data_IF_062158536581
#
_entry.id   IF_062158536581
#
_cell.length_a   1.000
_cell.length_b   1.000
_cell.length_c   1.000
_cell.angle_alpha   90.00
_cell.angle_beta   90.00
_cell.angle_gamma   90.00
#
_symmetry.space_group_name_H-M   'P 1'
#
loop_
_entity.id
_entity.type
_entity.pdbx_description
1 polymer ?
#
# COMPACT_ATOMS: atom_id res chain seq x y z
N UNK A 1 -26.34 -0.78 -5.26
CA UNK A 1 -26.63 -1.78 -6.03
C UNK A 1 -25.04 -2.54 -6.78
N UNK A 2 -24.80 -3.37 -7.05
CA UNK A 2 -22.79 -3.64 -7.27
C UNK A 2 -22.53 -2.72 -8.68
N UNK A 3 -21.23 -1.75 -8.69
CA UNK A 3 -20.77 -1.24 -9.75
C UNK A 3 -20.31 -2.08 -10.80
N UNK A 4 -19.45 -3.07 -10.22
CA UNK A 4 -18.73 -4.06 -10.73
C UNK A 4 -19.52 -5.71 -10.63
N UNK A 5 -19.75 -6.22 -11.68
CA UNK A 5 -19.75 -8.26 -11.45
C UNK A 5 -18.87 -8.75 -11.55
N UNK A 6 -17.74 -8.67 -11.75
CA UNK A 6 -16.42 -9.14 -11.40
C UNK A 6 -15.52 -8.26 -12.21
N UNK A 7 -13.99 -8.95 -12.49
CA UNK A 7 -12.55 -8.48 -12.95
C UNK A 7 -13.09 -7.94 -13.98
N UNK A 8 -13.35 -8.65 -15.33
CA UNK A 8 -13.25 -8.55 -16.01
C UNK A 8 -14.07 -7.77 -16.97
N UNK A 9 -15.27 -7.29 -16.50
CA UNK A 9 -16.72 -6.30 -16.17
C UNK A 9 -16.50 -4.99 -16.10
N UNK A 10 -15.36 -5.30 -14.54
CA UNK A 10 -14.28 -3.72 -14.50
C UNK A 10 -12.70 -3.29 -15.57
N UNK A 11 -12.54 -4.39 -16.07
CA UNK A 11 -11.72 -3.89 -17.14
C UNK A 11 -12.31 -3.24 -18.49
N UNK A 12 -13.45 -4.06 -19.43
CA UNK A 12 -13.91 -3.72 -20.03
C UNK A 12 -15.33 -2.32 -19.65
N UNK A 13 -15.63 -2.37 -19.02
CA UNK A 13 -16.14 -1.02 -18.34
C UNK A 13 -15.85 0.48 -18.12
N UNK A 14 -14.02 0.01 -17.49
CA UNK A 14 -13.53 1.18 -17.38
C UNK A 14 -12.53 1.09 -18.83
N UNK A 15 -12.60 0.64 -19.35
CA UNK A 15 -11.56 0.44 -20.79
C UNK A 15 -12.61 1.39 -21.53
N UNK A 16 -13.99 0.60 -21.77
CA UNK A 16 -14.82 1.78 -23.13
C UNK A 16 -15.14 2.89 -22.40
N UNK A 17 -14.88 3.35 -20.93
CA UNK A 17 -15.03 4.71 -20.26
C UNK A 17 -14.29 5.55 -20.82
N UNK A 18 -13.06 4.98 -20.33
CA UNK A 18 -11.68 6.09 -20.32
C UNK A 18 -10.45 5.48 -20.80
N UNK A 19 -10.74 4.23 -21.78
CA UNK A 19 -9.52 3.95 -22.44
C UNK A 19 -8.66 3.13 -21.61
N UNK A 20 -7.35 3.31 -22.03
CA UNK A 20 -6.22 2.67 -21.06
C UNK A 20 -5.38 3.75 -20.04
N UNK A 21 -5.81 4.92 -20.40
CA UNK A 21 -5.78 6.06 -19.13
C UNK A 21 -6.36 5.80 -18.18
N UNK A 22 -7.95 5.38 -18.30
CA UNK A 22 -8.50 4.67 -17.17
C UNK A 22 -7.75 3.71 -15.69
N UNK A 23 -7.13 3.12 -17.06
CA UNK A 23 -6.46 1.94 -15.97
C UNK A 23 -5.37 2.44 -15.55
N UNK A 24 -4.46 3.27 -15.63
CA UNK A 24 -3.33 3.33 -15.23
C UNK A 24 -3.48 4.72 -14.40
N UNK A 25 -4.85 5.45 -13.86
CA UNK A 25 -4.57 6.07 -13.15
C UNK A 25 -3.94 6.16 -11.44
N UNK A 26 -3.15 7.08 -11.36
CA UNK A 26 -2.74 6.84 -10.20
C UNK A 26 -0.86 5.72 -10.61
N UNK A 27 -0.58 5.93 -11.78
CA UNK A 27 0.68 4.88 -11.62
C UNK A 27 1.86 5.35 -11.64
N UNK A 28 2.14 7.01 -11.64
CA UNK A 28 3.02 7.89 -11.37
C UNK A 28 2.93 7.95 -9.84
N UNK A 29 2.45 8.08 -8.81
CA UNK A 29 2.38 8.53 -7.47
C UNK A 29 2.86 6.88 -6.81
N UNK A 30 2.09 5.62 -7.53
CA UNK A 30 2.63 4.39 -7.44
C UNK A 30 3.95 4.14 -7.65
N UNK A 31 4.87 4.39 -8.20
CA UNK A 31 6.10 4.29 -8.78
C UNK A 31 7.04 5.19 -7.41
N UNK A 32 6.14 6.39 -7.53
CA UNK A 32 7.08 7.46 -6.20
C UNK A 32 7.15 6.58 -4.87
N UNK A 33 5.61 6.30 -4.50
CA UNK A 33 5.24 5.15 -3.41
C UNK A 33 6.05 3.99 -2.91
N UNK A 34 6.02 3.32 -4.43
CA UNK A 34 7.53 2.18 -4.28
C UNK A 34 8.85 2.26 -4.16
N UNK A 35 9.35 3.81 -4.62
CA UNK A 35 10.52 3.94 -4.47
C UNK A 35 10.95 4.60 -2.62
N UNK A 36 9.74 5.00 -2.65
CA UNK A 36 9.90 5.22 -0.93
C UNK A 36 9.81 4.25 0.02
N UNK A 37 8.81 3.45 -0.25
CA UNK A 37 8.71 2.50 0.60
C UNK A 37 10.13 1.37 0.19
N UNK A 38 10.73 1.01 -0.54
CA UNK A 38 12.03 0.43 -0.58
C UNK A 38 12.99 1.03 -0.01
N UNK A 39 13.37 2.35 0.02
CA UNK A 39 14.21 3.45 0.74
C UNK A 39 13.53 3.28 1.88
N UNK A 40 12.90 3.57 2.60
CA UNK A 40 12.57 3.54 4.21
C UNK A 40 12.77 1.73 4.39
N UNK A 41 12.31 1.15 3.78
CA UNK A 41 13.02 -0.55 4.23
C UNK A 41 14.10 -1.12 4.29
N UNK A 42 14.83 -0.40 3.09
CA UNK A 42 16.39 -0.77 3.35
C UNK A 42 16.79 -0.22 4.10
N UNK A 43 16.67 0.96 4.35
CA UNK A 43 17.23 1.85 5.26
C UNK A 43 17.18 1.50 7.20
N UNK A 44 15.36 1.50 7.17
CA UNK A 44 15.69 0.80 8.79
C UNK A 44 16.13 -0.36 8.66
N UNK A 45 16.39 -1.63 7.59
CA UNK A 45 16.45 -2.72 7.99
C UNK A 45 17.55 -2.81 7.96
N UNK A 46 18.65 -2.24 7.27
CA UNK A 46 20.28 -2.23 7.45
C UNK A 46 20.39 -1.41 9.01
N UNK A 47 19.67 -0.59 9.62
CA UNK A 47 19.93 0.26 10.59
C UNK A 47 19.66 -0.73 11.36
N UNK A 48 18.39 -1.52 11.36
CA UNK A 48 18.14 -2.90 12.71
C UNK A 48 19.73 -3.96 12.96
N UNK A 49 19.70 -4.17 11.70
CA UNK A 49 21.03 -5.20 11.36
C UNK A 49 22.42 -4.25 12.18
N UNK A 50 22.54 -3.49 12.15
CA UNK A 50 23.53 -2.69 12.50
C UNK A 50 23.58 -2.61 13.95
N UNK A 51 22.08 -2.32 14.68
CA UNK A 51 22.27 -2.58 16.12
C UNK A 51 21.63 -3.77 16.61
N UNK A 52 21.71 -4.63 15.56
CA UNK A 52 21.86 -6.55 16.23
C UNK A 52 22.94 -6.61 16.89
N UNK A 53 23.38 -7.31 18.47
CA UNK A 53 24.66 -7.46 18.49
C UNK A 53 24.94 -8.79 18.22
N UNK A 54 24.29 -9.72 17.42
CA UNK A 54 24.46 -10.72 16.77
C UNK A 54 23.36 -11.62 15.90
N UNK A 55 23.34 -11.04 14.40
CA UNK A 55 22.73 -11.90 13.58
C UNK A 55 22.10 -13.03 13.52
N UNK A 56 23.21 -13.94 13.81
CA UNK A 56 22.76 -15.52 13.48
C UNK A 56 22.02 -16.52 14.75
N UNK A 57 22.50 -15.78 15.82
CA UNK A 57 22.25 -16.45 16.80
C UNK A 57 20.68 -15.82 17.63
N UNK A 58 20.20 -15.08 16.64
CA UNK A 58 18.83 -14.33 17.26
C UNK A 58 17.87 -15.37 17.25
N UNK A 59 16.70 -15.47 17.67
CA UNK A 59 15.71 -16.43 17.77
C UNK A 59 14.55 -15.99 16.56
N UNK A 60 14.20 -17.21 16.01
CA UNK A 60 13.62 -16.84 14.79
C UNK A 60 12.49 -15.75 14.97
N UNK A 61 11.87 -15.56 16.37
CA UNK A 61 10.67 -14.72 16.36
C UNK A 61 11.46 -13.22 16.57
N UNK A 62 12.61 -13.12 16.96
CA UNK A 62 13.04 -11.72 17.30
C UNK A 62 13.22 -11.37 15.73
N UNK A 63 13.70 -11.89 14.72
CA UNK A 63 14.10 -11.61 13.36
C UNK A 63 12.28 -11.24 13.15
N UNK A 64 11.58 -12.41 13.36
CA UNK A 64 10.24 -11.92 12.69
C UNK A 64 9.75 -10.65 13.35
N UNK A 65 9.57 -10.22 14.19
CA UNK A 65 9.31 -9.39 14.87
C UNK A 65 9.86 -7.77 14.47
N UNK A 66 11.12 -7.77 14.23
CA UNK A 66 11.71 -6.96 13.50
C UNK A 66 11.77 -6.59 12.25
N UNK A 67 11.24 -7.70 11.06
CA UNK A 67 10.94 -7.60 10.08
C UNK A 67 9.56 -7.23 10.13
N UNK A 68 9.10 -7.50 10.81
CA UNK A 68 7.31 -6.99 10.87
C UNK A 68 7.47 -5.35 11.27
N UNK A 69 8.14 -4.89 12.16
CA UNK A 69 8.66 -3.64 12.51
C UNK A 69 8.71 -2.42 11.27
N UNK A 70 10.02 -3.27 10.52
CA UNK A 70 10.49 -2.71 9.64
C UNK A 70 9.62 -2.34 8.58
N UNK A 71 8.49 -3.36 8.42
CA UNK A 71 8.08 -3.53 7.31
C UNK A 71 6.41 -2.81 7.74
N UNK A 72 6.55 -2.23 9.09
CA UNK A 72 5.34 -1.79 9.47
C UNK A 72 5.35 -0.33 9.03
N UNK A 73 6.60 0.15 9.44
CA UNK A 73 7.83 1.58 9.36
C UNK A 73 7.82 1.92 8.09
N UNK A 74 7.82 1.22 6.87
CA UNK A 74 8.38 1.39 5.64
C UNK A 74 6.48 1.78 5.07
N UNK A 75 5.49 0.74 5.26
CA UNK A 75 4.62 0.99 5.14
C UNK A 75 3.95 2.15 5.17
N UNK A 76 3.47 2.74 6.81
CA UNK A 76 3.34 3.98 7.52
C UNK A 76 4.12 5.14 6.38
N UNK A 77 5.68 5.16 6.00
CA UNK A 77 5.74 5.98 5.31
C UNK A 77 5.79 6.39 4.14
N UNK A 78 5.47 5.04 3.19
CA UNK A 78 4.76 5.36 2.09
C UNK A 78 3.55 5.31 2.10
N UNK A 79 2.49 5.38 2.63
CA UNK A 79 0.96 5.46 2.99
C UNK A 79 0.31 6.38 2.50
N UNK A 80 1.04 7.51 2.31
CA UNK A 80 0.56 8.72 1.86
C UNK A 80 -0.19 8.58 0.04
N UNK A 81 1.41 8.06 -0.04
CA UNK A 81 1.20 7.81 -1.63
C UNK A 81 0.19 6.66 -2.10
N UNK A 82 0.21 5.55 -0.89
CA UNK A 82 -1.06 4.20 -1.28
C UNK A 82 -2.22 5.09 -1.29
N UNK A 83 -2.71 5.91 -0.67
CA UNK A 83 -3.44 6.81 0.02
C UNK A 83 -4.46 7.75 -1.30
N UNK A 84 -3.01 8.52 -2.21
CA UNK A 84 -3.43 9.12 -3.05
C UNK A 84 -3.52 7.94 -4.47
N UNK A 85 -2.71 7.31 -4.54
CA UNK A 85 -2.59 6.24 -5.48
C UNK A 85 -4.29 5.96 -5.59
N UNK A 86 -5.14 5.18 -4.30
CA UNK A 86 -5.82 4.73 -4.31
C UNK A 86 -7.48 5.38 -5.02
N UNK A 87 -7.24 6.94 -4.39
CA UNK A 87 -7.97 7.89 -4.80
C UNK A 87 -7.76 8.03 -6.12
N UNK A 88 -6.74 8.07 -6.79
CA UNK A 88 -7.10 8.42 -8.55
C UNK A 88 -7.34 7.27 -8.67
N UNK A 89 -7.16 6.37 -8.64
CA UNK A 89 -8.04 4.87 -9.28
C UNK A 89 -9.60 4.78 -8.93
N UNK A 90 -10.19 4.82 -7.77
CA UNK A 90 -11.17 5.47 -7.98
C UNK A 90 -12.03 6.47 -8.93
N UNK A 91 -11.16 7.28 -9.62
CA UNK A 91 -11.50 8.38 -10.79
C UNK A 91 -12.31 8.04 -11.94
N UNK A 92 -11.62 6.76 -12.12
CA UNK A 92 -11.67 5.84 -13.36
C UNK A 92 -13.02 5.23 -13.47
N UNK A 93 -13.91 5.62 -14.67
CA UNK A 93 -15.10 5.39 -15.33
C UNK A 93 -16.03 6.61 -14.41
N UNK A 94 -15.75 7.92 -13.75
CA UNK A 94 -16.34 9.08 -13.54
C UNK A 94 -16.20 9.99 -14.00
N UNK A 95 -17.12 10.55 -14.68
CA UNK A 95 -17.55 11.72 -15.93
C UNK A 95 -17.62 13.12 -15.23
N UNK A 96 -17.47 13.87 -16.10
CA UNK A 96 -17.78 15.34 -16.22
C UNK A 96 -18.12 16.05 -14.20
N UNK A 97 -19.12 16.42 -13.93
CA UNK A 97 -19.03 16.67 -12.68
C UNK A 97 -18.60 15.59 -11.53
N UNK A 98 -18.39 14.28 -11.69
CA UNK A 98 -18.07 13.29 -10.54
C UNK A 98 -16.53 13.10 -10.33
N UNK A 99 -15.82 14.18 -11.30
CA UNK A 99 -14.27 13.52 -11.26
C UNK A 99 -13.86 14.81 -10.19
N UNK A 100 -13.83 14.18 -9.12
CA UNK A 100 -13.17 15.13 -7.98
C UNK A 100 -11.67 15.49 -7.98
N UNK A 101 -10.66 14.49 -8.39
CA UNK A 101 -9.45 14.79 -8.55
C UNK A 101 -8.99 15.27 -10.49
N UNK A 102 -8.13 16.39 -10.81
CA UNK A 102 -7.70 16.27 -12.23
C UNK A 102 -6.32 15.80 -12.39
N UNK A 103 -5.96 15.67 -11.68
CA UNK A 103 -4.63 15.06 -11.45
C UNK A 103 -3.52 14.54 -9.85
N UNK A 104 -2.58 14.08 -10.01
CA UNK A 104 -1.84 13.59 -9.14
C UNK A 104 -2.05 14.38 -7.77
N UNK A 105 -1.30 15.72 -8.22
CA UNK A 105 -1.26 16.63 -7.12
C UNK A 105 -2.51 17.64 -6.88
N UNK A 106 -3.24 17.34 -8.00
CA UNK A 106 -4.52 18.22 -7.13
C UNK A 106 -5.08 17.40 -6.18
N UNK A 107 -5.30 16.05 -6.21
CA UNK A 107 -5.39 15.28 -5.01
C UNK A 107 -4.58 15.55 -4.12
N UNK A 108 -3.20 15.31 -4.17
CA UNK A 108 -2.57 15.81 -2.58
C UNK A 108 -3.02 16.68 -1.92
N UNK A 109 -3.56 17.83 -2.97
CA UNK A 109 -3.33 19.41 -2.36
C UNK A 109 -4.95 19.54 -2.08
N UNK A 110 -6.06 18.45 -2.41
CA UNK A 110 -7.81 18.33 -2.21
C UNK A 110 -7.72 17.54 -0.79
N UNK A 111 -7.08 16.39 -1.31
CA UNK A 111 -7.37 15.92 0.46
C UNK A 111 -6.66 16.77 1.58
N UNK A 112 -5.34 17.06 1.10
CA UNK A 112 -4.93 17.85 2.60
C UNK A 112 -5.97 19.15 3.32
N UNK A 113 -6.35 19.68 2.27
CA UNK A 113 -6.86 20.96 2.46
C UNK A 113 -8.91 20.60 2.94
N UNK A 114 -9.13 19.80 2.55
CA UNK A 114 -10.77 19.43 2.65
C UNK A 114 -10.84 18.32 4.10
N UNK A 115 -10.02 16.91 4.28
CA UNK A 115 -9.86 16.15 4.44
C UNK A 115 -9.08 16.25 5.87
N UNK A 116 -7.84 17.35 5.86
CA UNK A 116 -6.69 17.17 6.67
C UNK A 116 -5.65 16.50 6.00
N UNK A 117 -4.22 16.50 6.71
CA UNK A 117 -3.20 15.51 6.98
C UNK A 117 -3.15 14.09 7.60
N UNK A 118 -4.51 14.29 8.58
CA UNK A 118 -4.44 12.97 8.67
C UNK A 118 -5.34 11.90 7.85
N UNK A 119 -6.07 12.86 7.10
CA UNK A 119 -6.87 11.60 5.94
C UNK A 119 -5.56 10.39 5.52
N UNK A 120 -4.71 11.59 4.81
CA UNK A 120 -3.81 10.50 4.13
C UNK A 120 -3.16 9.21 5.08
N UNK A 121 -3.65 8.94 6.16
CA UNK A 121 -3.49 7.92 7.20
C UNK A 121 -4.64 6.96 7.17
N UNK A 122 -5.63 7.46 7.40
CA UNK A 122 -6.77 6.78 7.12
C UNK A 122 -6.61 5.05 6.72
N UNK A 123 -6.90 4.68 7.68
CA UNK A 123 -7.08 2.93 7.06
C UNK A 123 -5.40 2.48 7.00
N UNK A 124 -4.11 3.44 7.44
CA UNK A 124 -2.73 2.80 7.69
C UNK A 124 -3.28 1.43 8.74
N UNK A 125 -3.21 1.56 10.23
CA UNK A 125 -3.71 0.57 11.13
C UNK A 125 -4.08 -0.66 10.43
N UNK A 126 -5.47 -0.53 10.13
CA UNK A 126 -5.63 -1.95 9.27
C UNK A 126 -4.86 -2.28 7.85
N UNK A 127 -3.97 -1.56 7.56
CA UNK A 127 -2.92 -2.16 6.33
C UNK A 127 -2.20 -2.78 7.25
N UNK A 128 -1.29 -2.50 8.21
CA UNK A 128 -0.55 -2.59 9.11
C UNK A 128 -0.89 -4.39 9.70
N UNK A 129 -1.95 -4.44 10.27
CA UNK A 129 -2.87 -5.62 10.97
C UNK A 129 -2.73 -6.36 9.83
N UNK A 130 -3.01 -6.29 8.31
CA UNK A 130 -3.47 -6.80 7.53
C UNK A 130 -1.94 -7.68 6.74
N UNK A 131 -1.02 -6.56 6.53
CA UNK A 131 0.53 -6.89 6.78
C UNK A 131 0.85 -7.96 7.61
N UNK A 132 1.25 -7.97 9.32
CA UNK A 132 1.14 -8.40 10.13
C UNK A 132 0.44 -9.74 9.94
N UNK A 133 -0.82 -10.17 9.72
CA UNK A 133 -1.99 -11.35 9.70
C UNK A 133 -1.06 -12.18 8.74
N UNK A 134 -1.06 -11.49 7.38
CA UNK A 134 -0.50 -12.21 6.13
C UNK A 134 1.01 -12.89 6.34
N UNK A 135 2.08 -11.88 7.00
CA UNK A 135 3.35 -13.15 7.36
C UNK A 135 2.93 -13.72 8.51
N UNK A 136 1.86 -13.84 9.37
CA UNK A 136 2.13 -14.66 10.64
C UNK A 136 1.13 -16.27 9.64
N UNK A 137 0.40 -15.79 8.83
CA UNK A 137 -0.18 -16.95 8.15
C UNK A 137 1.02 -17.89 7.53
N UNK A 138 1.60 -17.64 6.53
CA UNK A 138 2.64 -17.85 5.73
C UNK A 138 4.00 -18.38 7.14
N UNK A 139 3.88 -18.05 7.89
CA UNK A 139 4.97 -18.61 8.98
C UNK A 139 4.15 -20.12 9.27
N UNK A 140 2.54 -19.99 10.05
CA UNK A 140 2.23 -20.75 10.33
C UNK A 140 1.77 -22.01 9.06
N UNK A 141 1.78 -21.82 8.16
CA UNK A 141 1.79 -22.69 6.91
C UNK A 141 2.95 -23.85 6.84
N UNK A 142 4.21 -22.51 6.88
CA UNK A 142 5.69 -23.42 6.74
C UNK A 142 5.55 -23.96 7.65
N UNK A 143 4.92 -23.94 9.25
CA UNK A 143 5.80 -24.81 10.11
C UNK A 143 4.80 -25.91 10.09
N UNK A 144 3.38 -25.62 9.68
CA UNK A 144 2.67 -27.02 9.68
C UNK A 144 2.66 -27.82 8.47
N UNK A 145 3.30 -27.68 7.43
CA UNK A 145 4.30 -28.22 6.51
C UNK A 145 5.01 -28.70 6.83
N UNK A 146 6.05 -28.71 7.79
CA UNK A 146 7.32 -29.33 8.16
C UNK A 146 6.52 -30.61 8.98
N UNK A 147 5.42 -30.32 9.31
CA UNK A 147 4.83 -31.67 10.06
C UNK A 147 4.12 -32.61 9.32
N UNK A 148 4.20 -32.35 7.93
CA UNK A 148 3.13 -33.29 6.94
C UNK A 148 4.22 -34.10 5.97
#
# INVERSE_FOLDING_TARGET
GREFNGLGDCLVKIFKSDGLRGLYQGFNVSVQGIIIYRAAYFGIYDTAKGMLPDPKNTHILISWMIAQTVTAVAGLTSYPFDTVRRRMMMQSGRKGADIMYSGTIDCWRKIARDEGGKAFFKGAWSNVLRGMGGAFVLVLYDEIKKFT
#
